data_IF_682101800582
#
_entry.id   IF_682101800582
#
_cell.length_a   1.000
_cell.length_b   1.000
_cell.length_c   1.000
_cell.angle_alpha   90.00
_cell.angle_beta   90.00
_cell.angle_gamma   90.00
#
_symmetry.space_group_name_H-M   'P 1'
#
loop_
_entity.id
_entity.type
_entity.pdbx_description
1 polymer ?
#
# COMPACT_ATOMS: atom_id res chain seq x y z
N UNK A 1 5.74 24.70 10.57
CA UNK A 1 5.27 23.07 9.55
C UNK A 1 3.81 22.79 10.15
N UNK A 2 3.12 21.74 9.27
CA UNK A 2 1.88 21.67 9.39
C UNK A 2 1.84 20.17 8.94
N UNK A 3 1.04 19.35 9.88
CA UNK A 3 1.38 18.04 9.92
C UNK A 3 -0.07 17.97 9.74
N UNK A 4 -0.81 17.01 8.34
CA UNK A 4 -1.97 16.45 7.89
C UNK A 4 -2.17 15.34 8.16
N UNK A 5 -2.61 14.56 9.30
CA UNK A 5 -2.98 12.92 9.89
C UNK A 5 -1.36 12.60 10.11
N UNK A 6 -0.77 13.35 10.92
CA UNK A 6 0.40 12.51 11.38
C UNK A 6 0.45 10.71 11.66
N UNK A 7 1.75 10.16 11.05
CA UNK A 7 1.92 8.96 11.35
C UNK A 7 2.73 8.03 12.17
N UNK A 8 2.38 8.27 13.85
CA UNK A 8 4.12 7.65 14.42
C UNK A 8 4.12 6.30 14.75
N UNK A 9 3.16 5.84 15.05
CA UNK A 9 2.83 4.36 15.28
C UNK A 9 1.18 4.17 15.10
N UNK A 10 1.83 2.73 13.93
CA UNK A 10 0.37 2.04 13.73
C UNK A 10 -0.41 1.31 14.59
N UNK A 11 -0.02 0.56 15.37
CA UNK A 11 -0.53 -0.32 16.45
C UNK A 11 -1.89 -0.42 16.95
N UNK A 12 -2.35 0.35 16.43
CA UNK A 12 -4.39 0.69 16.78
C UNK A 12 -4.99 0.94 15.87
N UNK A 13 -4.12 0.67 14.78
CA UNK A 13 -4.68 1.12 13.34
C UNK A 13 -5.97 -0.24 13.31
N UNK A 14 -7.39 0.66 12.58
CA UNK A 14 -8.60 -0.06 12.43
C UNK A 14 -9.05 -0.12 11.40
N UNK A 15 -8.17 0.03 10.09
CA UNK A 15 -8.15 -0.06 8.54
C UNK A 15 -7.93 -1.47 8.04
N UNK A 16 -8.41 -1.56 7.43
CA UNK A 16 -7.71 -2.85 6.17
C UNK A 16 -6.83 -2.75 5.83
N UNK A 17 -5.83 -1.52 5.54
CA UNK A 17 -4.33 -1.73 5.85
C UNK A 17 -3.39 -2.31 7.01
N UNK A 18 -4.23 -2.55 8.12
CA UNK A 18 -3.72 -3.43 8.86
C UNK A 18 -3.98 -4.99 8.10
N UNK A 19 -4.48 -5.46 7.56
CA UNK A 19 -4.49 -6.81 6.75
C UNK A 19 -2.98 -7.22 6.11
N UNK A 20 -2.21 -6.27 5.54
CA UNK A 20 -0.90 -5.91 4.92
C UNK A 20 0.38 -5.81 6.49
N UNK A 21 -0.35 -5.77 7.20
CA UNK A 21 0.83 -6.13 9.15
C UNK A 21 1.09 -7.17 9.37
N UNK A 22 0.03 -8.03 9.28
CA UNK A 22 -0.31 -9.38 9.30
C UNK A 22 0.16 -10.50 8.55
N UNK A 23 0.35 -10.28 7.82
CA UNK A 23 1.12 -10.80 7.00
C UNK A 23 3.06 -11.49 7.04
N UNK A 24 2.61 -12.80 7.12
CA UNK A 24 4.21 -13.06 7.20
C UNK A 24 5.25 -12.37 6.13
N UNK A 25 6.24 -11.67 6.32
CA UNK A 25 7.02 -11.06 5.43
C UNK A 25 7.57 -12.15 4.26
N UNK A 26 7.48 -13.56 4.55
CA UNK A 26 8.02 -14.70 3.44
C UNK A 26 7.02 -14.19 2.75
N UNK A 27 6.09 -14.83 2.68
CA UNK A 27 4.88 -14.56 2.23
C UNK A 27 4.47 -13.43 1.26
N UNK A 28 4.65 -12.44 1.83
CA UNK A 28 4.48 -10.47 1.02
C UNK A 28 5.66 -10.37 -0.08
N UNK A 29 6.75 -11.36 0.28
CA UNK A 29 7.70 -11.34 -1.02
C UNK A 29 7.86 -12.78 -2.17
N UNK A 30 7.03 -13.90 -1.83
CA UNK A 30 6.76 -14.38 -2.52
C UNK A 30 5.29 -14.24 -4.00
N UNK A 31 4.19 -13.40 -3.05
CA UNK A 31 3.32 -13.24 -3.96
C UNK A 31 4.20 -11.74 -4.84
N UNK A 32 4.46 -10.10 -4.08
CA UNK A 32 4.72 -9.42 -4.51
C UNK A 32 5.73 -9.08 -5.00
N UNK A 33 6.75 -9.63 -4.78
CA UNK A 33 8.84 -9.92 -4.63
C UNK A 33 8.78 -9.07 -3.95
N UNK A 34 10.36 -8.76 -4.36
CA UNK A 34 11.00 -8.37 -3.32
C UNK A 34 11.58 -6.25 -3.61
N UNK A 35 11.13 -6.10 -5.03
CA UNK A 35 11.80 -4.62 -5.29
C UNK A 35 10.38 -3.77 -5.03
N UNK A 36 9.25 -4.38 -6.25
CA UNK A 36 7.82 -3.27 -5.89
C UNK A 36 6.91 -3.85 -5.18
N UNK A 37 6.33 -3.17 -4.45
CA UNK A 37 4.56 -3.19 -4.27
C UNK A 37 3.40 -2.10 -4.88
N UNK A 38 2.86 -3.17 -5.05
CA UNK A 38 2.00 -2.55 -5.98
C UNK A 38 2.15 -1.58 -7.14
N UNK A 39 3.52 -1.73 -7.81
CA UNK A 39 3.95 -0.40 -9.24
C UNK A 39 2.69 -0.30 -9.66
N UNK A 40 2.86 1.16 -10.51
CA UNK A 40 2.00 1.57 -11.49
C UNK A 40 2.22 0.95 -12.82
N UNK A 41 1.19 -0.20 -13.09
CA UNK A 41 1.28 -0.88 -14.52
C UNK A 41 0.28 -0.15 -15.56
N UNK A 42 0.59 -0.12 -16.69
CA UNK A 42 -0.95 0.34 -17.63
C UNK A 42 -1.72 -0.72 -17.48
N UNK A 43 -1.48 -2.09 -17.49
CA UNK A 43 -2.74 -3.14 -17.92
C UNK A 43 -3.62 -3.00 -16.39
N UNK A 44 -3.07 -2.37 -15.27
CA UNK A 44 -3.59 -2.26 -14.04
C UNK A 44 -4.34 -0.70 -14.13
N UNK A 45 -4.10 -0.10 -14.32
CA UNK A 45 -4.47 1.40 -14.33
C UNK A 45 -5.37 1.69 -15.66
N UNK A 46 -5.28 0.67 -17.04
CA UNK A 46 -6.53 0.79 -17.69
C UNK A 46 -7.39 -0.07 -17.52
N UNK A 47 -7.29 -1.57 -17.08
CA UNK A 47 -8.74 -1.64 -15.99
C UNK A 47 -9.23 -1.61 -14.74
N UNK A 48 -8.40 -0.37 -14.43
CA UNK A 48 -9.04 0.70 -13.04
C UNK A 48 -10.03 1.70 -14.13
N UNK A 49 -9.69 2.61 -14.60
CA UNK A 49 -10.20 3.08 -15.96
C UNK A 49 -11.50 2.48 -16.06
N UNK A 50 -11.50 1.55 -16.66
CA UNK A 50 -12.69 0.93 -17.57
C UNK A 50 -13.45 0.27 -16.09
N UNK A 51 -13.30 -0.39 -15.30
CA UNK A 51 -14.06 -0.75 -13.88
C UNK A 51 -14.61 0.34 -13.16
N UNK A 52 -13.82 1.26 -12.77
CA UNK A 52 -14.39 2.52 -12.03
C UNK A 52 -15.44 3.11 -13.42
N UNK A 53 -15.10 3.69 -14.64
CA UNK A 53 -16.00 4.19 -15.48
C UNK A 53 -17.37 3.27 -15.22
N UNK A 54 -17.31 2.43 -15.54
CA UNK A 54 -18.74 1.25 -15.54
C UNK A 54 -19.53 1.75 -14.78
N UNK A 55 -20.60 2.20 -14.80
CA UNK A 55 -22.11 2.71 -13.56
C UNK A 55 -22.14 1.62 -13.26
N UNK A 56 -22.71 0.14 -13.40
CA UNK A 56 -22.47 -1.04 -12.72
C UNK A 56 -21.53 -0.99 -11.96
N UNK A 57 -20.32 -1.17 -12.21
CA UNK A 57 -19.55 -1.70 -11.31
C UNK A 57 -18.35 -0.86 -10.57
N UNK A 58 -18.96 0.82 -10.38
CA UNK A 58 -18.51 1.56 -9.85
C UNK A 58 -18.38 1.93 -8.07
N UNK A 59 -19.37 0.65 -7.85
CA UNK A 59 -19.61 0.99 -6.37
C UNK A 59 -18.18 -0.01 -6.14
N UNK A 60 -18.05 -1.27 -6.75
CA UNK A 60 -16.56 -1.57 -6.73
C UNK A 60 -15.60 -0.65 -6.30
N UNK A 61 -15.50 0.19 -6.79
CA UNK A 61 -14.42 1.92 -6.76
C UNK A 61 -14.56 2.41 -5.61
N UNK A 62 -15.76 2.64 -5.39
CA UNK A 62 -16.23 3.16 -4.08
C UNK A 62 -15.86 2.58 -2.73
N UNK A 63 -16.17 0.86 -3.21
CA UNK A 63 -15.94 0.29 -1.55
C UNK A 63 -14.44 -0.20 -1.51
N UNK A 64 -13.65 0.03 -2.60
CA UNK A 64 -12.12 -0.44 -2.23
C UNK A 64 -11.59 0.71 -1.97
N UNK A 65 -11.88 2.41 -2.37
CA UNK A 65 -10.84 3.11 -1.79
C UNK A 65 -11.53 3.67 -0.19
N UNK A 66 -12.92 3.13 -0.31
CA UNK A 66 -13.63 3.12 1.94
C UNK A 66 -12.79 2.25 2.24
N UNK A 67 -12.61 1.09 1.87
CA UNK A 67 -11.34 -0.19 2.77
C UNK A 67 -10.04 0.24 2.96
N UNK A 68 -9.50 0.86 2.04
CA UNK A 68 -8.34 1.22 2.17
C UNK A 68 -8.05 2.54 3.18
N UNK A 69 -8.71 3.68 2.33
CA UNK A 69 -8.34 5.36 3.34
C UNK A 69 -9.16 5.22 4.15
N UNK A 70 -10.66 4.82 4.64
CA UNK A 70 -11.44 4.82 5.30
C UNK A 70 -11.83 7.00 5.16
N UNK A 71 -12.51 6.78 3.49
CA UNK A 71 -13.00 8.12 3.03
C UNK A 71 -14.16 8.47 4.16
N UNK A 72 -14.86 9.26 3.80
CA UNK A 72 -16.17 9.82 3.82
C UNK A 72 -17.03 10.27 2.98
N UNK A 73 -18.27 9.64 2.48
CA UNK A 73 -19.11 9.88 0.85
C UNK A 73 -19.19 11.20 1.07
N UNK A 74 -19.42 12.00 2.29
CA UNK A 74 -19.76 13.71 2.39
C UNK A 74 -18.58 14.28 1.81
N UNK A 75 -17.65 14.00 2.07
CA UNK A 75 -16.26 14.67 1.87
C UNK A 75 -15.65 14.86 0.19
N UNK A 76 -16.13 13.62 -0.30
CA UNK A 76 -15.65 12.93 -1.68
C UNK A 76 -16.35 13.08 -2.59
N UNK A 77 -15.42 13.60 -3.60
CA UNK A 77 -16.43 13.59 -4.97
C UNK A 77 -16.25 12.41 -5.74
N UNK A 78 -17.10 11.07 -5.76
CA UNK A 78 -17.64 10.03 -6.23
C UNK A 78 -17.27 10.33 -7.35
N UNK A 79 -17.62 11.68 -8.77
CA UNK A 79 -17.66 11.69 -9.76
C UNK A 79 -16.27 11.50 -10.28
N UNK A 80 -15.16 11.85 -9.18
CA UNK A 80 -13.84 11.81 -9.59
C UNK A 80 -13.19 10.79 -8.95
N UNK A 81 -13.54 9.50 -8.49
CA UNK A 81 -12.99 7.96 -8.13
C UNK A 81 -12.16 7.54 -9.14
N UNK A 82 -12.75 7.63 -10.30
CA UNK A 82 -11.92 7.14 -11.63
C UNK A 82 -10.49 7.56 -11.68
N UNK A 83 -10.45 8.94 -11.03
CA UNK A 83 -8.87 10.05 -11.50
C UNK A 83 -8.78 9.26 -10.70
N UNK A 84 -9.17 9.42 -9.02
CA UNK A 84 -8.15 8.71 -7.85
C UNK A 84 -7.62 7.21 -8.17
N UNK A 85 -8.21 6.80 -8.17
CA UNK A 85 -7.86 5.19 -8.35
C UNK A 85 -7.19 5.00 -9.02
N UNK A 86 -6.87 5.72 -10.31
CA UNK A 86 -6.04 5.27 -11.09
C UNK A 86 -4.27 6.17 -10.97
N UNK A 87 -4.60 7.01 -9.85
CA UNK A 87 -3.02 7.31 -9.71
C UNK A 87 -2.39 7.52 -8.62
N UNK A 88 -3.27 6.19 -7.72
CA UNK A 88 -3.23 5.67 -6.34
C UNK A 88 -3.42 4.19 -6.31
N UNK A 89 -2.89 3.35 -6.16
CA UNK A 89 -1.03 3.76 -5.43
C UNK A 89 -0.16 3.71 -6.77
N UNK A 90 0.19 4.84 -6.47
CA UNK A 90 1.68 5.11 -7.27
C UNK A 90 3.31 4.21 -7.15
N UNK A 91 2.43 3.25 -6.11
CA UNK A 91 3.89 2.35 -5.88
C UNK A 91 4.37 2.41 -5.03
N UNK A 92 5.21 1.45 -3.89
CA UNK A 92 5.83 1.95 -2.97
C UNK A 92 7.17 0.48 -2.83
N UNK A 93 7.85 0.27 -2.34
CA UNK A 93 8.93 -0.95 -1.85
C UNK A 93 8.02 -2.22 -1.08
N UNK A 94 8.31 -3.29 -1.68
CA UNK A 94 7.93 -4.21 -0.60
C UNK A 94 9.08 -3.97 0.99
N UNK A 95 10.01 -3.82 1.11
CA UNK A 95 10.93 -3.43 2.18
C UNK A 95 9.79 -2.26 3.29
N UNK A 96 9.35 -0.98 2.26
CA UNK A 96 8.36 -0.39 3.11
C UNK A 96 7.78 -0.89 3.81
N UNK A 97 6.38 -2.07 3.48
CA UNK A 97 5.56 -2.92 4.12
C UNK A 97 5.87 -3.72 4.47
N UNK A 98 6.79 -3.99 4.89
CA UNK A 98 7.46 -5.04 5.97
C UNK A 98 7.91 -4.00 7.12
N UNK A 99 8.34 -3.13 6.85
CA UNK A 99 8.67 -1.93 8.22
C UNK A 99 7.37 -1.50 8.62
N UNK A 100 6.00 -1.20 7.88
CA UNK A 100 4.99 -0.73 8.01
C UNK A 100 4.31 -2.19 9.49
N UNK A 101 4.49 -2.93 8.64
CA UNK A 101 4.72 -4.46 9.49
C UNK A 101 5.07 -4.10 10.96
N UNK A 102 6.37 -3.99 11.06
CA UNK A 102 7.33 -4.11 12.32
C UNK A 102 6.78 -3.07 12.87
N UNK A 103 6.77 -1.77 12.60
CA UNK A 103 5.95 -0.45 13.31
C UNK A 103 4.32 -1.02 14.14
N UNK A 104 4.08 -1.58 13.51
CA UNK A 104 2.60 -2.35 14.22
C UNK A 104 2.80 -3.34 14.96
N UNK A 105 3.50 -4.64 14.77
CA UNK A 105 4.07 -5.59 15.85
C UNK A 105 4.53 -4.76 17.06
N UNK A 106 5.76 -4.00 16.62
CA UNK A 106 6.30 -3.44 18.33
C UNK A 106 5.77 -2.52 18.62
N UNK A 107 4.42 -1.86 18.27
CA UNK A 107 3.85 -0.81 18.82
C UNK A 107 4.84 0.71 18.61
N UNK A 108 5.49 0.80 18.34
CA UNK A 108 6.78 1.94 18.47
C UNK A 108 7.41 2.23 17.13
N UNK A 109 7.87 3.37 16.69
CA UNK A 109 8.67 3.55 15.69
C UNK A 109 9.52 3.34 15.85
N UNK A 110 10.68 2.44 15.17
CA UNK A 110 12.11 1.87 15.05
C UNK A 110 12.67 2.09 13.69
N UNK A 111 13.92 2.64 13.61
CA UNK A 111 14.75 2.12 12.14
C UNK A 111 14.43 0.25 11.72
N UNK A 112 13.90 0.37 10.51
CA UNK A 112 14.41 -1.17 9.79
C UNK A 112 15.70 -1.61 10.37
N UNK A 113 16.17 -2.92 10.97
CA UNK A 113 17.63 -3.22 10.91
C UNK A 113 17.85 -3.70 10.24
N UNK A 114 19.54 -2.90 9.93
CA UNK A 114 20.37 -3.40 8.76
C UNK A 114 20.55 -4.74 8.77
N UNK A 115 20.67 -5.87 9.60
CA UNK A 115 20.46 -7.37 9.57
C UNK A 115 19.56 -8.21 9.11
N UNK A 116 18.52 -7.92 9.24
CA UNK A 116 17.44 -8.52 8.53
C UNK A 116 17.94 -9.12 7.83
N UNK A 117 17.36 -10.23 7.13
CA UNK A 117 17.06 -10.97 5.87
C UNK A 117 16.28 -10.65 5.02
N UNK A 118 15.78 -9.25 5.19
CA UNK A 118 15.32 -8.36 4.19
C UNK A 118 15.84 -7.28 3.44
N UNK A 119 16.94 -6.35 4.07
CA UNK A 119 17.99 -5.58 3.94
C UNK A 119 19.50 -6.47 3.03
N UNK A 120 19.74 -7.58 3.89
CA UNK A 120 20.49 -8.55 2.93
C UNK A 120 20.42 -9.06 1.72
N UNK A 121 19.27 -9.08 1.31
CA UNK A 121 18.60 -10.01 -0.11
C UNK A 121 17.96 -8.57 -0.98
N UNK A 122 17.67 -7.49 -0.94
CA UNK A 122 18.11 -6.36 -1.59
C UNK A 122 19.13 -5.60 -1.77
N UNK A 123 20.39 -5.45 -1.16
CA UNK A 123 21.15 -5.53 -1.30
C UNK A 123 21.79 -6.12 -2.22
N UNK A 124 22.03 -7.84 -2.11
CA UNK A 124 22.15 -8.56 -3.11
C UNK A 124 21.54 -8.64 -4.87
N UNK A 125 20.14 -8.22 -4.19
CA UNK A 125 19.51 -8.15 -5.58
C UNK A 125 19.73 -7.05 -6.77
N UNK A 126 20.26 -5.76 -5.97
CA UNK A 126 20.88 -4.27 -6.79
C UNK A 126 22.12 -4.71 -7.85
N UNK A 127 22.80 -5.60 -6.13
CA UNK A 127 24.26 -5.73 -7.18
C UNK A 127 23.80 -6.88 -8.27
N UNK A 128 22.85 -7.80 -8.67
CA UNK A 128 22.69 -8.63 -9.94
C UNK A 128 22.01 -7.94 -10.91
N UNK A 129 21.63 -6.82 -10.48
CA UNK A 129 21.12 -6.26 -11.67
C UNK A 129 21.51 -4.59 -11.90
N UNK A 130 23.05 -4.60 -11.82
CA UNK A 130 23.77 -4.16 -12.57
C UNK A 130 25.26 -4.90 -13.00
#
# INVERSE_FOLDING_TARGET
MVALGPVYTVGHITSSVRFATVIDDKILFDIFGRKSFLPENIIITTLAKTVCRCRRLNFLCQDAIRIVAKFDDRNMNSSRIPVYLTHSPAGTSTQNMAHFAQVRLQRNFRPVPENTSLSSEFSFSYFLSL
#
